data_IF_415542074522
#
_entry.id   IF_415542074522
#
_cell.length_a   1.000
_cell.length_b   1.000
_cell.length_c   1.000
_cell.angle_alpha   90.00
_cell.angle_beta   90.00
_cell.angle_gamma   90.00
#
_symmetry.space_group_name_H-M   'P 1'
#
loop_
_entity.id
_entity.type
_entity.pdbx_description
1 polymer ?
#
# COMPACT_ATOMS: atom_id res chain seq x y z
N UNK A 1 -11.61 -3.37 11.16
CA UNK A 1 -11.76 -4.83 11.76
C UNK A 1 -10.85 -5.11 11.88
N UNK A 2 -10.20 -5.92 13.36
CA UNK A 2 -8.79 -6.49 13.64
C UNK A 2 -8.90 -8.06 13.33
N UNK A 3 -8.38 -8.22 12.73
CA UNK A 3 -8.32 -9.81 11.78
C UNK A 3 -6.85 -10.14 12.47
N UNK A 4 -6.91 -11.42 12.95
CA UNK A 4 -5.66 -11.73 13.93
C UNK A 4 -5.63 -13.28 12.93
N UNK A 5 -4.49 -13.76 12.94
CA UNK A 5 -3.94 -15.19 12.21
C UNK A 5 -2.41 -15.57 12.81
N UNK A 6 -2.27 -16.28 12.81
CA UNK A 6 -1.04 -17.39 13.33
C UNK A 6 0.22 -18.17 11.97
N UNK A 7 0.81 -17.86 11.98
CA UNK A 7 2.06 -18.36 11.15
C UNK A 7 3.09 -19.27 12.15
N UNK A 8 4.23 -19.99 11.77
CA UNK A 8 4.44 -21.15 12.75
C UNK A 8 5.39 -20.24 13.37
N UNK A 9 6.03 -18.86 13.07
CA UNK A 9 6.89 -18.14 13.66
C UNK A 9 5.97 -16.93 14.18
N UNK A 10 5.27 -16.61 13.80
CA UNK A 10 4.36 -15.18 14.44
C UNK A 10 3.47 -15.09 14.69
N UNK A 11 2.45 -14.44 15.49
CA UNK A 11 1.29 -13.90 15.65
C UNK A 11 1.18 -12.52 15.23
N UNK A 12 -0.07 -12.43 14.07
CA UNK A 12 0.00 -11.09 12.97
C UNK A 12 -1.53 -10.65 13.30
N UNK A 13 -1.46 -9.58 13.73
CA UNK A 13 -2.67 -8.67 13.71
C UNK A 13 -2.61 -8.05 12.62
N UNK A 14 -3.85 -7.99 11.39
CA UNK A 14 -4.34 -7.13 10.83
C UNK A 14 -5.36 -5.93 10.45
N UNK A 15 -4.75 -5.03 10.20
CA UNK A 15 -5.48 -3.69 10.58
C UNK A 15 -5.71 -2.99 9.16
N UNK A 16 -7.00 -3.19 8.86
CA UNK A 16 -7.66 -2.61 7.31
C UNK A 16 -7.63 -1.24 7.66
N UNK A 17 -6.89 -0.90 7.01
CA UNK A 17 -6.94 1.27 6.91
C UNK A 17 -7.47 1.61 5.92
N UNK A 18 -8.44 2.66 6.45
CA UNK A 18 -9.23 3.22 4.82
C UNK A 18 -8.55 4.36 4.06
N UNK A 19 -8.83 3.96 2.61
CA UNK A 19 -8.55 4.73 1.73
C UNK A 19 -9.32 6.42 2.04
N UNK A 20 -10.21 6.68 2.01
CA UNK A 20 -11.13 7.62 1.82
C UNK A 20 -10.14 9.01 2.71
N UNK A 21 -9.74 9.61 2.19
CA UNK A 21 -9.57 11.42 2.58
C UNK A 21 -10.01 11.44 4.47
N UNK A 22 -11.39 11.63 4.36
CA UNK A 22 -12.28 11.67 5.44
C UNK A 22 -11.49 10.98 6.86
N UNK A 23 -10.87 9.54 6.20
CA UNK A 23 -10.90 8.65 7.49
C UNK A 23 -9.79 8.85 7.57
N UNK A 24 -8.52 9.31 7.25
CA UNK A 24 -7.24 9.65 6.90
C UNK A 24 -7.01 9.67 9.01
N UNK A 25 -7.47 10.01 9.80
CA UNK A 25 -7.29 9.67 11.51
C UNK A 25 -7.62 8.42 11.79
N UNK A 26 -8.40 7.90 11.46
CA UNK A 26 -8.58 6.40 11.82
C UNK A 26 -7.29 5.70 10.80
N UNK A 27 -6.92 5.83 9.97
CA UNK A 27 -5.65 5.63 9.20
C UNK A 27 -4.23 5.64 10.15
N UNK A 28 -4.47 6.89 10.75
CA UNK A 28 -3.17 7.24 11.77
C UNK A 28 -3.42 6.60 13.06
N UNK A 29 -4.96 6.29 13.49
CA UNK A 29 -4.39 5.60 15.21
C UNK A 29 -4.10 3.67 14.50
N UNK A 30 -4.37 3.48 13.50
CA UNK A 30 -4.43 2.39 13.58
C UNK A 30 -2.68 1.43 12.82
N UNK A 31 -2.44 2.67 12.10
CA UNK A 31 -0.68 2.76 11.57
C UNK A 31 0.59 3.12 12.61
N UNK A 32 0.07 3.29 13.19
CA UNK A 32 0.87 3.85 14.41
C UNK A 32 1.04 2.73 15.50
N UNK A 33 0.27 1.46 15.37
CA UNK A 33 0.26 0.51 16.09
C UNK A 33 0.84 -0.71 15.44
N UNK A 34 1.44 -0.28 13.75
CA UNK A 34 2.06 -1.45 12.88
C UNK A 34 3.59 -1.46 13.06
N UNK A 35 4.28 -2.35 13.09
CA UNK A 35 5.78 -2.64 12.54
C UNK A 35 6.24 -2.35 11.08
N UNK A 36 5.13 -3.15 10.52
CA UNK A 36 4.84 -3.10 8.99
C UNK A 36 3.69 -3.10 8.35
N UNK A 37 3.90 -2.28 7.50
CA UNK A 37 2.79 -1.71 6.31
C UNK A 37 2.49 -2.59 4.95
N UNK A 38 1.34 -3.13 4.32
CA UNK A 38 1.03 -3.76 3.23
C UNK A 38 0.55 -2.63 2.29
N UNK A 39 1.10 -1.83 0.97
CA UNK A 39 0.72 -1.20 0.06
C UNK A 39 -0.10 -1.91 -0.78
N UNK A 40 -1.18 -1.38 -1.40
CA UNK A 40 -1.73 -2.36 -2.51
C UNK A 40 -1.81 -1.22 -3.67
N UNK A 41 -1.68 -1.50 -4.71
CA UNK A 41 -1.46 -0.82 -5.96
C UNK A 41 -2.52 -1.31 -6.94
N UNK A 42 -2.69 -1.02 -7.79
CA UNK A 42 -4.08 -1.61 -8.76
C UNK A 42 -3.14 -1.31 -10.18
N UNK A 43 -3.04 -2.49 -10.59
CA UNK A 43 -2.50 -2.98 -11.95
C UNK A 43 -3.18 -1.93 -13.17
N UNK A 44 -4.27 -1.52 -13.11
CA UNK A 44 -5.32 -1.09 -14.06
C UNK A 44 -4.62 0.35 -14.86
N UNK A 45 -4.91 0.06 -15.90
CA UNK A 45 -4.53 1.37 -16.74
C UNK A 45 -5.34 2.79 -16.39
N UNK A 46 -4.70 3.68 -15.68
CA UNK A 46 -5.44 4.47 -15.57
C UNK A 46 -5.53 4.75 -13.76
N UNK A 47 -5.75 4.03 -13.15
CA UNK A 47 -6.04 3.14 -11.95
C UNK A 47 -5.01 3.30 -11.10
N UNK A 48 -3.73 2.86 -11.54
CA UNK A 48 -2.61 3.19 -11.29
C UNK A 48 -1.87 4.83 -11.54
N UNK A 49 -1.69 5.41 -12.41
CA UNK A 49 -2.08 6.89 -13.01
C UNK A 49 -2.13 8.05 -11.91
N UNK A 50 -3.84 7.35 -11.63
CA UNK A 50 -4.04 8.41 -10.87
C UNK A 50 -3.95 7.96 -9.03
N UNK A 51 -3.78 6.84 -8.77
CA UNK A 51 -2.70 6.45 -7.74
C UNK A 51 -1.57 7.64 -7.22
N UNK A 52 -0.82 7.28 -8.14
CA UNK A 52 0.73 7.73 -7.99
C UNK A 52 0.86 9.06 -8.44
N UNK A 53 -0.41 9.55 -8.88
CA UNK A 53 -0.19 11.25 -9.08
C UNK A 53 -0.03 12.02 -7.77
N UNK A 54 0.49 13.40 -8.01
CA UNK A 54 0.81 14.23 -7.11
C UNK A 54 -0.33 14.35 -5.55
N UNK A 55 -1.81 14.09 -6.21
CA UNK A 55 -2.93 14.10 -5.35
C UNK A 55 -3.43 13.14 -5.04
N UNK A 56 -2.73 11.58 -5.16
CA UNK A 56 -2.94 10.43 -5.03
C UNK A 56 -2.85 10.00 -4.06
N UNK A 57 -4.15 9.36 -3.56
CA UNK A 57 -4.47 8.79 -2.33
C UNK A 57 -2.93 7.36 -1.95
N UNK A 58 -2.69 6.90 -2.91
CA UNK A 58 -1.57 6.19 -2.70
C UNK A 58 -0.30 6.81 -2.13
N UNK A 59 -0.10 7.52 -2.80
CA UNK A 59 1.05 8.84 -2.52
C UNK A 59 1.07 8.67 -0.93
N UNK A 60 0.00 9.59 -0.42
CA UNK A 60 -0.53 10.40 0.76
C UNK A 60 -0.38 9.21 1.86
N UNK A 61 -0.92 8.25 1.59
CA UNK A 61 -1.13 6.55 2.42
C UNK A 61 0.51 6.24 2.84
N UNK A 62 1.82 6.10 1.82
CA UNK A 62 2.76 5.93 1.57
C UNK A 62 3.64 6.79 2.75
N UNK A 63 4.06 7.76 2.50
CA UNK A 63 4.06 9.08 3.20
C UNK A 63 3.69 9.07 4.58
N UNK A 64 2.47 8.83 4.92
CA UNK A 64 1.84 8.81 6.03
C UNK A 64 2.56 7.77 6.77
N UNK A 65 2.47 6.01 6.56
CA UNK A 65 3.31 5.36 7.01
C UNK A 65 4.57 5.42 7.29
N UNK A 66 5.08 6.12 6.87
CA UNK A 66 6.52 6.13 6.86
C UNK A 66 6.55 7.28 7.93
N UNK A 67 6.19 8.19 8.32
CA UNK A 67 5.85 9.00 9.22
C UNK A 67 5.34 8.91 10.16
N UNK A 68 4.84 7.84 10.16
CA UNK A 68 4.01 7.09 11.75
C UNK A 68 5.38 6.18 11.98
N UNK A 69 6.06 5.31 11.49
CA UNK A 69 7.49 5.10 12.11
C UNK A 69 7.39 3.35 11.31
N UNK A 70 6.60 3.41 10.65
CA UNK A 70 6.47 1.72 9.82
C UNK A 70 8.11 1.93 8.62
N UNK A 71 9.03 1.63 9.20
CA UNK A 71 9.82 0.80 8.72
C UNK A 71 10.29 -0.11 7.50
N UNK A 72 9.03 -0.91 7.13
CA UNK A 72 9.29 -2.12 6.45
C UNK A 72 8.25 -1.97 5.72
N UNK A 73 8.09 -1.65 4.29
CA UNK A 73 6.72 -1.48 3.49
C UNK A 73 6.87 -2.60 2.06
N UNK A 74 5.85 -3.80 2.34
CA UNK A 74 5.45 -4.54 1.59
C UNK A 74 4.70 -3.77 0.21
N UNK A 75 5.00 -3.82 -0.71
CA UNK A 75 3.97 -3.72 -1.96
C UNK A 75 3.46 -4.66 -2.57
N UNK A 76 1.87 -4.81 -2.74
CA UNK A 76 1.13 -6.11 -3.73
C UNK A 76 0.39 -4.98 -4.99
N UNK A 77 0.97 -5.62 -6.13
CA UNK A 77 0.23 -5.13 -7.40
C UNK A 77 -0.79 -6.09 -7.64
N UNK A 78 -2.37 -5.27 -7.28
CA UNK A 78 -3.96 -6.22 -7.22
C UNK A 78 -4.10 -6.04 -9.01
N UNK A 79 -5.08 -6.63 -9.15
CA UNK A 79 -5.81 -6.70 -10.54
C UNK A 79 -4.76 -6.65 -11.97
N UNK A 80 -3.93 -7.63 -11.56
CA UNK A 80 -3.47 -8.15 -12.81
C UNK A 80 -3.99 -8.70 -13.84
N UNK A 81 -5.30 -9.26 -13.52
CA UNK A 81 -5.98 -10.02 -14.42
C UNK A 81 -6.83 -9.23 -15.69
N UNK A 82 -6.66 -7.39 -15.00
CA UNK A 82 -7.31 -6.62 -16.18
C UNK A 82 -6.12 -6.12 -17.10
N UNK A 83 -4.53 -6.42 -16.76
CA UNK A 83 -3.54 -6.67 -17.60
C UNK A 83 -2.79 -7.88 -18.40
N UNK A 84 -4.09 -8.59 -18.24
CA UNK A 84 -3.39 -10.22 -18.55
C UNK A 84 -2.42 -10.54 -17.98
N UNK A 85 -2.19 -10.12 -16.37
CA UNK A 85 -0.63 -10.81 -15.97
C UNK A 85 0.64 -10.50 -17.00
N UNK A 86 0.68 -9.15 -17.82
CA UNK A 86 1.46 -8.98 -18.64
C UNK A 86 2.59 -8.49 -17.78
N UNK A 87 4.02 -9.24 -18.18
CA UNK A 87 5.26 -9.08 -17.00
C UNK A 87 5.69 -7.58 -17.24
N UNK A 88 5.96 -6.68 -18.82
CA UNK A 88 6.30 -5.34 -19.13
C UNK A 88 5.45 -4.48 -17.76
N UNK A 89 4.05 -4.59 -17.88
CA UNK A 89 3.47 -3.43 -17.45
C UNK A 89 3.87 -3.90 -15.04
N UNK A 90 3.86 -5.02 -14.85
CA UNK A 90 4.03 -5.26 -13.40
C UNK A 90 5.81 -5.18 -13.41
N UNK A 91 6.87 -4.94 -14.18
CA UNK A 91 8.22 -3.91 -14.08
C UNK A 91 8.26 -2.63 -14.08
N UNK A 92 6.83 -1.87 -15.04
CA UNK A 92 7.02 -0.84 -15.04
C UNK A 92 6.52 -0.52 -13.33
N UNK A 93 5.37 -0.93 -13.12
CA UNK A 93 4.80 -0.48 -11.88
C UNK A 93 5.76 -0.76 -10.91
N UNK A 94 6.82 -1.72 -11.00
CA UNK A 94 7.67 -1.84 -9.22
C UNK A 94 8.42 -0.84 -9.83
N UNK A 95 9.17 -0.06 -10.91
CA UNK A 95 10.05 0.75 -11.41
C UNK A 95 9.83 2.28 -11.11
N UNK A 96 8.37 2.23 -11.61
CA UNK A 96 7.96 3.89 -10.61
C UNK A 96 7.69 3.87 -9.14
N UNK A 97 6.91 2.60 -8.70
CA UNK A 97 6.89 2.47 -7.15
C UNK A 97 8.01 2.64 -6.23
N UNK A 98 9.29 1.94 -6.47
CA UNK A 98 10.32 1.87 -6.07
C UNK A 98 11.03 3.49 -6.47
N UNK A 99 10.92 4.20 -7.65
CA UNK A 99 11.62 5.39 -7.27
C UNK A 99 10.75 6.50 -6.37
N UNK A 100 9.00 6.24 -6.19
CA UNK A 100 8.59 7.21 -5.55
C UNK A 100 8.75 6.56 -3.99
N UNK A 101 8.78 5.09 -3.44
CA UNK A 101 9.24 5.11 -1.95
C UNK A 101 10.95 5.58 -1.63
N UNK A 102 11.63 6.00 -2.66
CA UNK A 102 13.19 6.18 -2.70
C UNK A 102 13.05 7.79 -2.50
N UNK A 103 12.57 8.84 -2.64
CA UNK A 103 12.53 10.02 -2.05
C UNK A 103 11.47 10.43 -0.90
#
# INVERSE_FOLDING_TARGET
ALWKFETPKYYVTVIDAPGHRDFIKNMITGTSQADCAVLIIAAGTGEFEAGISKDGQTREHALLAYTLGVKQLIVAINKMDTTKWSEDRFKEIVKETSNFIKE
#
